data_IF_942019677369
#
_entry.id   IF_942019677369
#
_cell.length_a   1.000
_cell.length_b   1.000
_cell.length_c   1.000
_cell.angle_alpha   90.00
_cell.angle_beta   90.00
_cell.angle_gamma   90.00
#
_symmetry.space_group_name_H-M   'P 1'
#
loop_
_entity.id
_entity.type
_entity.pdbx_description
1 polymer ?
#
# COMPACT_ATOMS: atom_id res chain seq x y z
N UNK A 1 -2.26 -4.38 15.98
CA UNK A 1 -1.46 -4.57 16.27
C UNK A 1 -0.20 -3.87 15.55
N UNK A 2 0.01 -2.62 15.86
CA UNK A 2 1.16 -1.63 15.08
C UNK A 2 2.36 -2.38 15.19
N UNK A 3 3.13 -2.16 14.17
CA UNK A 3 4.50 -2.49 14.26
C UNK A 3 5.57 -1.52 13.25
N UNK A 4 6.42 -0.83 14.06
CA UNK A 4 7.49 -0.08 13.90
C UNK A 4 8.69 -1.11 12.98
N UNK A 5 9.03 -0.70 11.70
CA UNK A 5 9.75 -0.85 10.55
C UNK A 5 10.87 0.48 10.54
N UNK A 6 12.43 -0.45 10.87
CA UNK A 6 13.32 0.76 10.45
C UNK A 6 14.24 0.04 9.24
N UNK A 7 14.37 0.59 8.91
CA UNK A 7 15.62 0.29 7.32
C UNK A 7 15.90 1.30 7.18
N UNK A 8 17.70 0.84 7.21
CA UNK A 8 18.42 2.08 7.42
C UNK A 8 19.28 1.94 6.04
N UNK A 9 19.21 3.17 5.23
CA UNK A 9 19.85 3.37 3.87
C UNK A 9 21.21 4.44 4.43
N UNK A 10 22.38 3.46 3.76
CA UNK A 10 24.11 4.38 4.28
C UNK A 10 24.48 4.36 2.91
N UNK A 11 25.58 5.30 2.98
CA UNK A 11 27.00 4.79 1.94
C UNK A 11 28.18 4.47 3.08
N UNK A 12 28.93 3.28 2.57
CA UNK A 12 29.95 2.96 2.17
C UNK A 12 30.64 3.20 1.36
N UNK A 13 31.96 4.08 1.68
CA UNK A 13 33.16 4.58 0.33
C UNK A 13 31.74 5.16 -1.09
N UNK A 14 31.70 4.09 -2.11
CA UNK A 14 30.90 4.69 -3.05
C UNK A 14 30.01 3.24 -3.15
N UNK A 15 29.49 2.48 -2.15
CA UNK A 15 28.65 1.66 -2.18
C UNK A 15 27.58 2.32 -1.20
N UNK A 16 26.19 2.32 -1.43
CA UNK A 16 24.97 2.46 -1.12
C UNK A 16 24.29 1.44 -0.61
N UNK A 17 24.03 1.11 0.57
CA UNK A 17 23.14 -0.19 1.43
C UNK A 17 22.16 0.20 1.81
N UNK A 18 21.11 -1.00 1.69
CA UNK A 18 19.67 -0.67 2.48
C UNK A 18 19.42 -2.31 3.22
N UNK A 19 18.98 -2.06 4.41
CA UNK A 19 19.10 -3.23 4.95
C UNK A 19 17.98 -2.62 6.34
N UNK A 20 17.40 -3.84 6.66
CA UNK A 20 16.16 -4.01 7.85
C UNK A 20 16.68 -4.12 8.75
N UNK A 21 16.58 -3.35 9.40
CA UNK A 21 17.34 -2.75 11.15
C UNK A 21 16.78 -3.44 12.06
N UNK A 22 15.20 -3.64 12.18
CA UNK A 22 14.36 -4.31 13.17
C UNK A 22 13.05 -4.14 12.32
N UNK A 23 12.46 -5.19 13.12
CA UNK A 23 10.43 -4.85 12.88
C UNK A 23 10.13 -5.48 14.19
N UNK A 24 9.75 -4.45 14.80
CA UNK A 24 9.28 -4.39 16.34
C UNK A 24 7.80 -3.89 16.69
N UNK A 25 7.14 -4.74 16.90
CA UNK A 25 6.06 -5.07 17.08
C UNK A 25 5.22 -4.40 18.59
N UNK A 26 3.97 -3.32 18.26
CA UNK A 26 3.80 -2.61 19.63
C UNK A 26 2.61 -2.98 19.97
N UNK A 27 2.83 -3.65 21.40
CA UNK A 27 1.54 -4.23 22.12
C UNK A 27 0.31 -3.44 22.45
N UNK A 28 0.17 -2.14 22.73
CA UNK A 28 -0.46 -1.33 23.11
C UNK A 28 -0.79 -0.17 22.27
N UNK A 29 0.43 0.78 22.38
CA UNK A 29 0.44 2.19 21.99
C UNK A 29 1.46 1.99 20.85
N UNK A 30 1.45 3.01 19.84
CA UNK A 30 2.72 3.51 18.88
C UNK A 30 2.45 5.00 18.58
N UNK A 31 3.12 5.75 20.01
CA UNK A 31 2.93 6.66 20.79
C UNK A 31 4.23 7.69 19.56
N UNK A 32 4.84 8.84 19.08
CA UNK A 32 6.27 9.33 18.79
C UNK A 32 7.11 8.94 19.55
N UNK A 33 6.85 9.02 20.98
CA UNK A 33 7.56 8.66 22.46
C UNK A 33 8.03 7.44 22.41
N UNK A 34 7.03 6.16 22.25
CA UNK A 34 7.16 4.99 21.89
C UNK A 34 8.29 4.44 20.59
N UNK A 35 7.95 5.13 19.70
CA UNK A 35 9.22 5.21 18.69
C UNK A 35 10.65 5.67 19.01
N UNK A 36 10.47 7.24 19.48
CA UNK A 36 11.60 7.54 19.90
C UNK A 36 12.45 6.96 20.86
N UNK A 37 11.96 5.90 21.90
CA UNK A 37 12.31 4.69 22.84
C UNK A 37 13.14 3.81 21.65
N UNK A 38 12.24 3.02 20.75
CA UNK A 38 12.40 2.09 20.53
C UNK A 38 13.60 2.75 19.47
N UNK A 39 13.63 3.43 18.85
CA UNK A 39 15.19 4.17 17.82
C UNK A 39 16.14 4.34 18.44
N UNK A 40 16.48 4.86 19.70
CA UNK A 40 17.35 5.48 20.63
C UNK A 40 18.15 3.65 20.83
N UNK A 41 17.30 2.56 21.03
CA UNK A 41 17.47 1.79 21.68
C UNK A 41 18.21 0.90 20.70
N UNK A 42 17.69 0.76 19.78
CA UNK A 42 18.42 0.12 18.34
C UNK A 42 19.22 0.62 18.34
N UNK A 43 19.95 2.10 17.97
CA UNK A 43 20.95 2.68 17.57
C UNK A 43 22.20 2.00 18.82
N UNK A 44 21.52 2.43 20.15
CA UNK A 44 22.70 2.03 20.85
C UNK A 44 23.25 0.82 20.90
N UNK A 45 22.60 0.18 21.26
CA UNK A 45 22.34 -1.71 20.57
C UNK A 45 23.23 -1.97 19.56
N UNK A 46 22.82 -1.48 18.11
CA UNK A 46 23.95 -1.39 17.01
C UNK A 46 25.24 -0.59 17.19
N UNK A 47 25.52 0.08 17.82
CA UNK A 47 26.56 0.72 17.80
C UNK A 47 26.86 2.05 17.12
N UNK A 48 25.63 2.58 16.37
CA UNK A 48 25.13 3.38 15.87
C UNK A 48 25.11 5.10 16.57
N UNK A 49 26.12 5.93 15.43
CA UNK A 49 26.12 7.14 16.40
C UNK A 49 25.32 8.15 15.44
N UNK A 50 24.35 8.50 16.51
CA UNK A 50 23.15 9.04 16.33
C UNK A 50 22.91 10.09 15.30
N UNK A 51 24.99 10.81 15.54
CA UNK A 51 25.35 12.20 14.91
C UNK A 51 24.92 12.30 13.40
N UNK A 52 25.11 10.92 13.27
CA UNK A 52 25.72 10.44 11.42
C UNK A 52 24.39 10.51 10.92
N UNK A 53 23.15 10.34 11.35
CA UNK A 53 21.82 10.38 11.33
C UNK A 53 21.51 12.07 10.10
N UNK A 54 21.61 11.55 9.09
CA UNK A 54 21.10 12.81 8.49
C UNK A 54 19.81 13.34 7.76
N UNK A 55 19.23 12.20 7.62
CA UNK A 55 17.50 11.96 6.83
C UNK A 55 17.04 10.91 7.75
N UNK A 56 15.26 11.25 7.84
CA UNK A 56 14.38 10.67 7.85
C UNK A 56 13.50 10.31 7.10
N UNK A 57 12.67 9.18 7.05
CA UNK A 57 11.57 8.96 6.18
C UNK A 57 10.54 8.25 6.52
N UNK A 58 9.16 8.82 6.73
CA UNK A 58 8.44 8.50 7.81
C UNK A 58 6.93 8.34 7.14
N UNK A 59 6.17 7.53 7.11
CA UNK A 59 4.58 7.40 7.04
C UNK A 59 3.85 8.59 7.11
N UNK A 60 4.27 9.41 7.45
CA UNK A 60 3.54 10.96 7.90
C UNK A 60 2.41 10.75 9.07
N UNK A 61 2.22 9.02 9.21
CA UNK A 61 1.33 9.44 10.74
C UNK A 61 1.96 10.39 11.43
N UNK A 62 0.53 10.99 12.36
CA UNK A 62 0.76 11.87 13.78
C UNK A 62 1.87 11.41 14.66
N UNK A 63 2.02 10.27 15.06
CA UNK A 63 2.85 9.54 15.60
C UNK A 63 4.23 10.04 15.30
N UNK A 64 4.79 10.36 13.66
CA UNK A 64 5.94 10.09 13.13
C UNK A 64 6.20 11.82 13.21
N UNK A 65 5.04 12.60 12.49
CA UNK A 65 5.29 14.21 12.49
C UNK A 65 4.78 14.82 12.85
N UNK A 66 4.00 14.37 14.10
CA UNK A 66 3.42 15.67 15.05
C UNK A 66 4.31 16.76 15.50
N UNK A 67 3.52 17.77 15.45
CA UNK A 67 4.15 19.21 15.66
C UNK A 67 4.76 19.06 17.06
N UNK A 68 4.74 18.74 17.92
CA UNK A 68 4.65 18.41 19.75
C UNK A 68 5.54 16.99 20.18
N UNK A 69 4.48 16.09 19.97
CA UNK A 69 4.76 14.45 20.30
C UNK A 69 5.13 13.46 18.98
N UNK A 70 5.75 13.98 18.30
CA UNK A 70 5.73 13.52 16.77
C UNK A 70 7.32 12.67 16.83
N UNK A 71 7.46 12.08 16.53
CA UNK A 71 9.28 11.03 16.72
C UNK A 71 9.87 12.24 16.08
N UNK A 72 9.89 12.89 15.07
CA UNK A 72 10.88 13.55 14.29
C UNK A 72 11.43 14.67 15.36
N UNK A 73 9.92 15.31 15.95
CA UNK A 73 10.39 16.70 16.26
C UNK A 73 11.07 16.33 18.24
N UNK A 74 10.54 14.88 18.52
CA UNK A 74 10.84 14.55 19.87
C UNK A 74 12.75 14.17 19.44
N UNK A 75 12.76 13.58 18.42
CA UNK A 75 14.37 12.94 18.29
C UNK A 75 15.52 14.19 17.76
N UNK A 76 14.85 15.44 17.31
CA UNK A 76 15.94 16.97 17.15
C UNK A 76 15.67 17.26 18.23
N UNK A 77 14.75 17.35 19.25
CA UNK A 77 15.04 18.02 20.72
C UNK A 77 16.25 17.01 21.19
N UNK A 78 16.18 15.91 21.35
CA UNK A 78 16.84 14.48 21.59
C UNK A 78 18.40 14.59 21.51
N UNK A 79 18.95 14.59 20.21
CA UNK A 79 19.89 15.26 19.50
C UNK A 79 20.58 16.73 19.57
N UNK A 80 19.36 17.56 19.36
CA UNK A 80 19.83 19.24 19.81
C UNK A 80 20.53 19.49 18.39
N UNK A 81 20.17 18.83 17.19
CA UNK A 81 19.85 19.34 15.90
C UNK A 81 19.00 18.82 14.82
N UNK A 82 18.42 19.83 13.67
CA UNK A 82 17.40 19.47 13.26
C UNK A 82 17.98 18.20 11.88
N UNK A 83 16.79 17.55 11.47
CA UNK A 83 16.71 15.92 10.85
C UNK A 83 16.29 16.65 9.76
N UNK A 84 16.63 16.43 8.50
CA UNK A 84 15.99 16.41 7.55
C UNK A 84 14.68 15.17 7.22
N UNK A 85 13.80 15.49 7.25
CA UNK A 85 12.84 15.03 6.98
C UNK A 85 12.07 14.73 5.71
N UNK A 86 11.56 13.93 5.81
CA UNK A 86 10.23 13.15 4.53
C UNK A 86 9.31 12.65 4.80
N UNK A 87 8.19 12.89 4.28
CA UNK A 87 7.03 11.93 4.15
C UNK A 87 7.42 10.65 3.15
N UNK A 88 6.72 9.83 3.27
CA UNK A 88 7.24 8.71 2.60
C UNK A 88 6.10 9.16 1.07
N UNK A 89 7.24 9.24 -0.19
CA UNK A 89 6.49 9.34 -1.30
C UNK A 89 5.75 8.85 -1.71
N UNK A 90 5.80 7.54 -1.25
CA UNK A 90 4.74 6.26 -1.57
C UNK A 90 3.53 6.57 -0.97
N UNK A 91 3.63 6.97 0.03
CA UNK A 91 2.31 7.41 0.56
C UNK A 91 1.83 8.14 0.15
N UNK A 92 1.94 9.43 -0.11
CA UNK A 92 2.29 10.50 -0.74
C UNK A 92 1.26 10.57 -2.36
N UNK A 93 1.94 9.49 -2.92
CA UNK A 93 1.35 8.84 -4.36
C UNK A 93 -0.04 8.59 -4.44
N UNK A 94 -0.52 7.32 -3.28
CA UNK A 94 -1.22 6.82 -2.55
C UNK A 94 -2.22 7.59 -2.41
N UNK A 95 -2.11 8.60 -1.75
CA UNK A 95 -2.85 9.77 -1.23
C UNK A 95 -3.58 10.80 -2.29
N UNK A 96 -2.47 11.22 -2.97
CA UNK A 96 -2.95 11.78 -4.62
C UNK A 96 -3.76 11.05 -5.42
N UNK A 97 -3.29 10.13 -5.52
CA UNK A 97 -4.41 8.62 -6.66
C UNK A 97 -5.86 8.49 -6.20
N UNK A 98 -5.83 8.49 -4.76
CA UNK A 98 -7.40 8.57 -4.01
C UNK A 98 -8.17 9.41 -3.99
N UNK A 99 -7.45 11.11 -3.88
CA UNK A 99 -8.01 12.35 -3.70
C UNK A 99 -8.20 12.67 -5.87
N UNK A 100 -7.82 12.38 -6.66
CA UNK A 100 -7.66 12.54 -8.10
C UNK A 100 -8.88 11.33 -8.59
N UNK A 101 -8.65 10.38 -7.88
CA UNK A 101 -9.44 9.28 -8.62
C UNK A 101 -10.93 9.50 -8.30
N UNK A 102 -11.04 10.43 -7.25
CA UNK A 102 -12.27 10.91 -6.66
C UNK A 102 -14.09 10.87 -7.39
N UNK A 103 -13.81 11.12 -8.89
CA UNK A 103 -14.59 11.15 -10.04
C UNK A 103 -14.74 9.90 -10.54
N UNK A 104 -13.97 9.22 -10.45
CA UNK A 104 -13.92 7.37 -10.92
C UNK A 104 -14.31 6.68 -9.53
N UNK A 105 -14.63 7.33 -8.69
CA UNK A 105 -15.10 6.47 -7.44
C UNK A 105 -16.18 5.14 -7.49
N UNK A 106 -16.99 5.29 -8.30
CA UNK A 106 -18.14 5.17 -8.84
C UNK A 106 -17.02 3.79 -9.56
N UNK A 107 -16.64 4.02 -10.97
CA UNK A 107 -16.30 3.26 -11.71
C UNK A 107 -15.49 2.29 -10.70
N UNK A 108 -14.44 2.89 -9.97
CA UNK A 108 -13.99 2.19 -9.13
C UNK A 108 -14.49 0.79 -8.39
N UNK A 109 -15.71 1.30 -7.89
CA UNK A 109 -16.31 0.75 -6.74
C UNK A 109 -16.85 -0.48 -7.89
N UNK A 110 -17.71 -0.23 -8.85
CA UNK A 110 -18.43 -1.52 -10.09
C UNK A 110 -17.23 -2.33 -10.59
N UNK A 111 -15.56 -1.93 -10.82
CA UNK A 111 -14.45 -2.55 -11.11
C UNK A 111 -14.59 -3.40 -9.84
N UNK A 112 -14.12 -3.28 -8.77
CA UNK A 112 -13.81 -4.28 -7.59
C UNK A 112 -14.93 -5.12 -7.00
N UNK A 113 -16.13 -4.64 -7.50
CA UNK A 113 -17.48 -5.88 -7.19
C UNK A 113 -17.05 -6.61 -8.24
N UNK A 114 -16.95 -6.52 -9.69
CA UNK A 114 -16.83 -7.79 -10.49
C UNK A 114 -15.53 -8.31 -10.42
N UNK A 115 -14.47 -7.88 -10.45
CA UNK A 115 -13.13 -8.51 -10.20
C UNK A 115 -13.44 -9.65 -8.96
N UNK A 116 -13.51 -9.16 -7.85
CA UNK A 116 -14.12 -9.64 -6.48
C UNK A 116 -15.51 -10.96 -6.80
N UNK A 117 -16.19 -10.49 -7.30
CA UNK A 117 -17.50 -11.46 -7.54
C UNK A 117 -16.35 -12.38 -8.79
N UNK A 118 -15.91 -12.60 -10.04
CA UNK A 118 -15.05 -13.19 -10.40
C UNK A 118 -13.71 -14.21 -9.57
N UNK A 119 -13.05 -13.48 -8.86
CA UNK A 119 -11.87 -13.70 -8.20
C UNK A 119 -12.03 -14.57 -6.45
N UNK A 120 -13.39 -14.17 -6.20
CA UNK A 120 -13.06 -14.69 -4.60
C UNK A 120 -14.42 -15.31 -4.24
N UNK A 121 -15.17 -15.36 -5.50
CA UNK A 121 -16.84 -16.34 -5.18
C UNK A 121 -16.66 -17.48 -5.26
N UNK A 122 -15.75 -17.84 -5.79
CA UNK A 122 -15.18 -19.34 -5.63
C UNK A 122 -13.96 -20.01 -6.02
N UNK A 123 -13.47 -20.97 -5.89
CA UNK A 123 -12.32 -21.39 -6.86
C UNK A 123 -12.36 -21.91 -7.89
N UNK A 124 -13.68 -22.77 -8.20
CA UNK A 124 -13.92 -23.14 -9.67
C UNK A 124 -14.06 -22.10 -10.22
N UNK A 125 -15.37 -20.50 -10.07
CA UNK A 125 -15.46 -19.81 -10.67
C UNK A 125 -13.95 -18.74 -11.53
N UNK A 126 -13.04 -18.61 -10.46
CA UNK A 126 -11.96 -17.96 -10.44
C UNK A 126 -11.30 -18.92 -11.73
N UNK A 127 -11.01 -19.90 -11.28
CA UNK A 127 -10.14 -21.15 -12.55
C UNK A 127 -11.02 -21.03 -13.62
N UNK A 128 -12.22 -21.49 -14.06
CA UNK A 128 -12.96 -21.11 -14.88
C UNK A 128 -12.69 -19.30 -15.93
N UNK A 129 -12.71 -18.37 -15.31
CA UNK A 129 -12.39 -17.14 -15.45
C UNK A 129 -10.98 -17.01 -16.27
N UNK A 130 -10.28 -17.96 -15.51
CA UNK A 130 -8.48 -17.95 -15.84
C UNK A 130 -8.59 -18.86 -16.93
N UNK A 131 -8.93 -20.20 -17.35
CA UNK A 131 -9.25 -20.72 -18.64
C UNK A 131 -9.81 -20.05 -19.95
N UNK A 132 -11.00 -19.51 -19.80
CA UNK A 132 -11.26 -18.41 -20.67
C UNK A 132 -10.51 -17.34 -20.96
N UNK A 133 -9.39 -16.23 -20.20
CA UNK A 133 -8.66 -15.58 -20.57
C UNK A 133 -7.53 -16.04 -21.16
N UNK A 134 -7.23 -17.70 -21.02
CA UNK A 134 -5.99 -18.33 -21.71
C UNK A 134 -6.51 -18.85 -22.97
N UNK A 135 -7.76 -19.17 -22.96
CA UNK A 135 -8.18 -19.74 -24.21
C UNK A 135 -8.80 -18.20 -25.42
N UNK A 136 -9.28 -17.53 -24.98
CA UNK A 136 -9.30 -16.12 -25.91
C UNK A 136 -7.28 -15.37 -26.33
N UNK A 137 -6.30 -16.15 -25.75
CA UNK A 137 -5.07 -15.44 -25.84
C UNK A 137 -5.51 -13.76 -24.96
N UNK A 138 -5.73 -13.46 -24.12
CA UNK A 138 -5.73 -12.33 -23.57
C UNK A 138 -4.90 -11.37 -22.99
N UNK A 139 -4.56 -10.38 -23.22
CA UNK A 139 -3.24 -9.61 -22.98
C UNK A 139 -3.06 -10.16 -21.36
N UNK A 140 -3.81 -10.51 -20.11
CA UNK A 140 -3.78 -10.74 -19.02
C UNK A 140 -4.21 -12.31 -18.31
N UNK A 141 -3.72 -13.47 -18.27
CA UNK A 141 -3.97 -14.99 -17.76
C UNK A 141 -4.72 -14.81 -16.72
N UNK A 142 -5.07 -13.81 -15.94
CA UNK A 142 -5.75 -13.97 -14.56
C UNK A 142 -6.08 -12.37 -14.01
N UNK A 143 -7.04 -12.13 -13.18
CA UNK A 143 -7.54 -11.16 -12.98
C UNK A 143 -6.66 -10.91 -11.49
N UNK A 144 -6.68 -9.64 -10.93
CA UNK A 144 -5.88 -9.12 -9.50
C UNK A 144 -7.26 -8.69 -8.62
N UNK A 145 -6.94 -9.30 -8.00
CA UNK A 145 -7.85 -9.25 -6.09
C UNK A 145 -7.44 -7.77 -6.19
N UNK A 146 -8.45 -6.71 -5.92
CA UNK A 146 -8.34 -6.13 -5.48
C UNK A 146 -8.09 -5.66 -3.94
N UNK A 147 -6.78 -5.20 -3.17
CA UNK A 147 -6.74 -4.99 -1.63
C UNK A 147 -6.24 -3.60 -1.42
N UNK A 148 -6.69 -3.29 -0.46
CA UNK A 148 -6.52 -1.80 0.32
C UNK A 148 -5.29 -1.79 0.80
N UNK A 149 -4.49 -3.04 1.05
CA UNK A 149 -3.18 -2.94 1.78
C UNK A 149 -1.91 -2.41 0.58
N UNK A 150 -2.49 -2.70 -0.88
CA UNK A 150 -1.01 -2.52 -1.51
C UNK A 150 -1.22 -1.41 -2.14
N UNK A 151 -0.29 -0.30 -2.26
CA UNK A 151 -0.96 0.88 -2.62
C UNK A 151 -1.05 1.03 -4.26
N UNK A 152 -0.70 0.03 -5.28
CA UNK A 152 -0.42 0.14 -6.26
C UNK A 152 -2.18 -1.17 -6.67
N UNK A 153 -2.43 -1.62 -5.87
CA UNK A 153 -3.48 -2.35 -6.17
C UNK A 153 -4.54 -1.65 -7.18
N UNK A 154 -4.94 -0.60 -7.07
CA UNK A 154 -6.62 0.07 -7.47
C UNK A 154 -6.11 0.08 -9.26
N UNK A 155 -5.26 0.87 -9.47
CA UNK A 155 -4.34 1.20 -10.49
C UNK A 155 -4.25 -0.39 -11.25
N UNK A 156 -3.59 -1.26 -10.95
CA UNK A 156 -3.50 -2.34 -11.62
C UNK A 156 -4.61 -3.00 -11.85
N UNK A 157 -5.51 -3.36 -10.68
CA UNK A 157 -6.92 -4.13 -10.95
C UNK A 157 -7.15 -3.34 -12.46
N UNK A 158 -7.92 -1.51 -12.18
CA UNK A 158 -8.76 -1.22 -13.39
C UNK A 158 -7.72 -1.58 -14.47
N UNK A 159 -6.15 -1.16 -15.07
CA UNK A 159 -5.83 -1.50 -15.62
C UNK A 159 -5.86 -3.17 -16.31
N UNK A 160 -6.13 -3.89 -15.40
CA UNK A 160 -6.42 -5.58 -16.06
C UNK A 160 -7.41 -5.27 -16.41
N UNK A 161 -8.75 -4.88 -15.90
CA UNK A 161 -10.07 -4.94 -15.82
C UNK A 161 -10.17 -4.74 -17.38
N UNK A 162 -9.39 -3.50 -17.66
CA UNK A 162 -9.79 -2.59 -18.76
C UNK A 162 -9.12 -3.31 -19.66
N UNK A 163 -8.36 -4.13 -19.84
CA UNK A 163 -7.04 -5.09 -21.13
C UNK A 163 -8.34 -6.19 -21.25
N UNK A 164 -8.98 -6.52 -20.15
CA UNK A 164 -9.56 -7.96 -20.62
C UNK A 164 -11.22 -7.72 -20.50
N UNK A 165 -11.85 -6.60 -20.45
CA UNK A 165 -13.22 -5.94 -20.72
C UNK A 165 -14.11 -6.73 -21.24
N UNK A 166 -13.28 -7.15 -22.80
CA UNK A 166 -14.15 -7.95 -23.81
C UNK A 166 -14.72 -9.40 -22.92
N UNK A 167 -13.63 -9.76 -22.41
CA UNK A 167 -13.26 -11.57 -22.48
C UNK A 167 -14.40 -11.11 -20.74
N UNK A 168 -13.73 -10.76 -19.80
CA UNK A 168 -14.89 -10.32 -18.70
C UNK A 168 -16.35 -10.00 -18.74
N UNK A 169 -16.61 -9.35 -20.32
CA UNK A 169 -18.44 -9.42 -20.49
C UNK A 169 -19.13 -10.52 -20.88
N UNK A 170 -18.11 -11.09 -21.65
CA UNK A 170 -18.49 -12.79 -22.05
C UNK A 170 -18.88 -13.67 -21.16
N UNK A 171 -17.71 -13.57 -19.77
CA UNK A 171 -17.82 -14.74 -18.56
C UNK A 171 -18.63 -14.20 -17.74
N UNK A 172 -19.40 -13.00 -17.80
CA UNK A 172 -20.12 -12.72 -16.70
C UNK A 172 -21.84 -12.89 -17.21
N UNK A 173 -22.16 -12.96 -18.76
CA UNK A 173 -23.10 -13.24 -19.48
C UNK A 173 -23.34 -14.62 -19.31
N UNK A 174 -22.19 -14.91 -19.40
CA UNK A 174 -22.45 -16.92 -19.48
C UNK A 174 -22.79 -17.50 -17.57
N UNK A 175 -22.71 -16.84 -17.06
CA UNK A 175 -22.54 -17.07 -15.75
C UNK A 175 -23.66 -16.44 -14.88
N UNK A 176 -24.26 -15.12 -15.37
CA UNK A 176 -25.49 -14.63 -14.52
C UNK A 176 -25.45 -14.44 -13.19
N UNK A 177 -24.82 -13.62 -12.68
CA UNK A 177 -24.64 -13.32 -11.98
C UNK A 177 -25.56 -12.29 -10.89
N UNK A 178 -26.75 -12.89 -10.45
CA UNK A 178 -27.51 -12.00 -9.61
C UNK A 178 -27.30 -11.00 -9.19
N UNK A 179 -26.20 -10.56 -7.80
CA UNK A 179 -25.10 -9.67 -7.77
C UNK A 179 -25.52 -8.69 -8.01
N UNK A 180 -25.11 -8.27 -9.88
CA UNK A 180 -25.19 -7.21 -10.69
C UNK A 180 -26.15 -7.09 -11.21
N UNK A 181 -27.60 -7.75 -11.18
CA UNK A 181 -28.90 -7.34 -11.61
C UNK A 181 -29.67 -6.47 -10.11
N UNK A 182 -29.12 -6.01 -8.78
CA UNK A 182 -29.47 -4.97 -8.33
C UNK A 182 -28.86 -3.70 -7.63
N UNK A 183 -29.92 -2.79 -8.60
CA UNK A 183 -29.51 -1.51 -8.81
C UNK A 183 -29.13 -0.92 -9.85
N UNK A 184 -29.76 -0.20 -11.13
CA UNK A 184 -30.02 0.98 -11.80
C UNK A 184 -28.96 1.36 -12.38
N UNK A 185 -28.89 0.84 -13.85
CA UNK A 185 -28.35 1.00 -14.68
C UNK A 185 -26.74 1.70 -15.23
N UNK A 186 -26.23 1.02 -15.65
CA UNK A 186 -24.79 1.35 -16.15
C UNK A 186 -24.22 0.65 -17.47
N UNK A 187 -25.17 -0.25 -18.06
CA UNK A 187 -25.08 -0.61 -19.56
C UNK A 187 -25.88 -0.36 -20.25
N UNK A 188 -25.94 1.29 -20.43
CA UNK A 188 -26.37 1.79 -21.95
C UNK A 188 -25.35 3.25 -21.91
#
# INVERSE_FOLDING_TARGET
MAHLTIVARYCDNVRIYEELCCLIPFTNMATGQDVLTAFVNLLENQVIDIIKLFCITSDGARAMVGKEKGFVNLLENHIGCSVMSFNCFIHQKNLVAKISSQSLSSVMETVVKIVNLIVSRSSLTHRQSKSLLQELDSEYADLILHSNVRWLSRGNVLNRFVSCLEEIKIFLEEKRFSELDNEDGYLN
#
